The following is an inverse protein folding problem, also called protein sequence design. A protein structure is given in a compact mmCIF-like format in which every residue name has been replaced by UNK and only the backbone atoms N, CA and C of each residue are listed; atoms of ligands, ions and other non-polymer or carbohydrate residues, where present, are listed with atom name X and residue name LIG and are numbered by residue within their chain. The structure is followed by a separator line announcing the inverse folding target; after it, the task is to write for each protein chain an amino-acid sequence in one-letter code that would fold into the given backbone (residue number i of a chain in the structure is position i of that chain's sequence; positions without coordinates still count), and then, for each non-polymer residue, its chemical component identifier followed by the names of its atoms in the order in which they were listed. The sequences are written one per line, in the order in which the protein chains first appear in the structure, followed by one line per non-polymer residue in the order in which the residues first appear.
data_IF_200688961295
#
_entry.id   IF_200688961295
#
_cell.length_a   1.000
_cell.length_b   1.000
_cell.length_c   1.000
_cell.angle_alpha   90.00
_cell.angle_beta   90.00
_cell.angle_gamma   90.00
#
_symmetry.space_group_name_H-M   'P 1'
#
loop_
_entity.id
_entity.type
_entity.pdbx_description
1 polymer ?
#
# COMPACT_ATOMS: atom_id res chain seq x y z
N UNK A 1 -2.48 4.63 12.11
CA UNK A 1 -2.34 4.99 10.91
C UNK A 1 -1.87 4.05 10.01
N UNK A 2 -0.62 3.17 10.12
CA UNK A 2 -0.59 2.06 9.24
C UNK A 2 -1.29 0.79 8.64
N UNK A 3 -2.94 0.45 9.83
CA UNK A 3 -3.21 -0.74 9.93
C UNK A 3 -4.70 -0.06 8.93
N UNK A 4 -5.26 1.39 8.91
CA UNK A 4 -6.17 1.95 8.47
C UNK A 4 -5.71 2.09 6.64
N UNK A 5 -4.62 2.37 6.34
CA UNK A 5 -3.63 2.35 4.78
C UNK A 5 -3.71 0.93 4.86
N UNK A 6 -3.21 -0.07 5.37
CA UNK A 6 -3.25 -1.80 4.83
C UNK A 6 -4.67 -2.45 4.48
N UNK A 7 -5.58 -1.67 5.73
CA UNK A 7 -6.84 -2.15 5.14
C UNK A 7 -7.35 -1.44 4.14
N UNK A 8 -7.68 -0.25 3.52
CA UNK A 8 -7.77 0.48 2.58
C UNK A 8 -7.08 -0.15 1.20
N UNK A 9 -5.99 -0.62 1.68
CA UNK A 9 -5.37 -0.83 0.18
C UNK A 9 -5.46 -2.07 0.27
N UNK A 10 -5.57 -3.41 0.65
CA UNK A 10 -6.15 -4.66 1.00
C UNK A 10 -7.60 -4.46 0.24
N UNK A 11 -8.69 -3.60 1.05
CA UNK A 11 -9.59 -3.79 0.59
C UNK A 11 -10.19 -3.52 -0.92
N UNK A 12 -9.28 -2.71 -1.95
CA UNK A 12 -9.50 -1.43 -2.75
C UNK A 12 -8.91 -2.83 -3.68
N UNK A 13 -8.01 -3.37 -3.41
CA UNK A 13 -7.52 -4.46 -4.84
C UNK A 13 -8.27 -5.81 -4.53
N UNK A 14 -8.68 -6.32 -3.56
CA UNK A 14 -9.75 -7.17 -3.41
C UNK A 14 -10.89 -7.15 -4.23
N UNK A 15 -11.64 -5.60 -4.19
CA UNK A 15 -12.87 -5.29 -5.16
C UNK A 15 -11.93 -4.99 -6.28
N UNK A 16 -10.99 -4.43 -6.95
CA UNK A 16 -10.96 -4.04 -8.20
C UNK A 16 -10.31 -5.55 -8.90
N UNK A 17 -9.68 -5.96 -8.02
CA UNK A 17 -8.55 -6.50 -8.93
C UNK A 17 -9.02 -8.04 -8.60
N UNK A 18 -9.80 -8.96 -8.75
CA UNK A 18 -10.29 -10.37 -8.16
C UNK A 18 -9.66 -11.04 -8.45
N UNK A 19 -8.85 -11.28 -9.55
CA UNK A 19 -7.84 -12.01 -9.69
C UNK A 19 -6.57 -12.21 -8.80
N UNK A 20 -6.20 -11.03 -7.98
CA UNK A 20 -5.52 -10.87 -6.72
C UNK A 20 -6.12 -12.43 -5.79
N UNK A 21 -5.64 -13.58 -5.68
CA UNK A 21 -5.77 -14.27 -4.55
C UNK A 21 -5.34 -14.63 -2.80
N UNK A 22 -4.61 -13.35 -2.47
CA UNK A 22 -3.65 -13.75 -1.20
C UNK A 22 -3.25 -11.83 -1.48
N UNK A 23 -3.84 -11.69 -0.27
CA UNK A 23 -2.86 -9.98 0.11
C UNK A 23 -2.39 -10.20 1.53
N UNK A 24 -1.40 -9.74 1.86
CA UNK A 24 -0.74 -9.89 2.99
C UNK A 24 0.20 -8.68 3.45
N UNK A 25 0.81 -8.49 4.55
CA UNK A 25 2.17 -7.83 5.03
C UNK A 25 3.15 -8.79 4.44
N UNK A 26 4.32 -7.81 3.88
CA UNK A 26 5.39 -7.84 3.46
C UNK A 26 6.30 -8.84 4.52
N UNK A 27 7.16 -10.16 4.77
CA UNK A 27 7.99 -10.45 5.58
C UNK A 27 8.87 -11.74 4.84
N UNK A 28 9.26 -11.26 3.74
CA UNK A 28 10.67 -11.46 3.05
C UNK A 28 10.22 -12.86 2.66
N UNK A 29 8.54 -13.26 2.39
CA UNK A 29 8.15 -14.36 2.06
C UNK A 29 8.17 -14.52 0.24
N UNK A 30 9.09 -14.21 -0.44
CA UNK A 30 9.55 -14.46 -1.87
C UNK A 30 11.23 -14.99 -1.79
N UNK A 31 11.93 -14.73 -0.67
CA UNK A 31 13.14 -14.77 -0.26
C UNK A 31 13.24 -16.09 -0.21
N UNK A 32 12.77 -17.02 0.27
CA UNK A 32 12.98 -17.93 1.14
C UNK A 32 11.75 -19.31 0.22
N UNK A 33 11.91 -18.68 -1.21
CA UNK A 33 10.39 -20.06 -1.39
C UNK A 33 11.29 -21.04 -2.17
N UNK A 34 11.44 -22.23 -1.31
CA UNK A 34 11.44 -23.52 -2.22
C UNK A 34 10.97 -24.02 -2.78
N UNK A 35 10.65 -24.87 -3.61
CA UNK A 35 10.22 -25.63 -4.36
C UNK A 35 8.50 -25.72 -4.13
N UNK A 36 7.83 -25.02 -3.37
CA UNK A 36 6.38 -25.14 -3.45
C UNK A 36 6.24 -23.22 -2.62
N UNK A 37 5.17 -22.58 -3.30
CA UNK A 37 4.79 -21.07 -2.67
C UNK A 37 3.66 -21.79 -2.13
N UNK A 38 3.61 -21.39 -0.72
CA UNK A 38 2.76 -21.69 0.72
C UNK A 38 1.55 -20.75 0.42
N UNK A 39 0.99 -19.70 -0.81
CA UNK A 39 0.15 -19.27 -0.47
C UNK A 39 -0.09 -19.19 -1.99
N UNK A 40 -1.90 -18.94 -2.44
CA UNK A 40 -2.34 -18.77 -3.88
C UNK A 40 -1.47 -17.50 -4.47
N UNK A 41 -1.01 -18.23 -5.89
CA UNK A 41 -1.32 -16.67 -6.94
C UNK A 41 -2.05 -16.31 -7.67
N UNK A 42 -1.67 -15.16 -7.87
CA UNK A 42 -1.39 -14.28 -8.11
C UNK A 42 -1.20 -13.62 -6.50
N UNK A 43 -0.29 -12.77 -6.38
CA UNK A 43 -0.61 -12.67 -4.61
C UNK A 43 0.00 -10.94 -4.68
N UNK A 44 -0.47 -10.24 -3.43
CA UNK A 44 0.28 -8.83 -3.50
C UNK A 44 0.57 -9.06 -1.94
N UNK A 45 1.68 -8.30 -1.56
CA UNK A 45 2.42 -8.29 -0.09
C UNK A 45 2.47 -6.70 -0.43
N UNK A 46 2.23 -6.31 1.07
CA UNK A 46 2.42 -4.49 1.31
C UNK A 46 3.38 -4.77 2.36
N UNK A 47 4.30 -4.07 2.16
CA UNK A 47 5.03 -3.40 2.62
C UNK A 47 5.16 -1.85 3.21
N UNK A 48 5.13 -1.55 4.49
CA UNK A 48 5.78 -0.22 4.53
C UNK A 48 7.22 0.30 5.09
N UNK A 49 7.70 1.23 4.00
CA UNK A 49 9.03 1.47 4.13
C UNK A 49 9.89 2.28 5.39
N UNK A 50 10.74 2.61 5.60
CA UNK A 50 10.67 3.77 6.59
C UNK A 50 10.29 4.98 6.20
N UNK A 51 9.89 5.97 6.62
CA UNK A 51 9.74 7.32 7.20
C UNK A 51 9.73 7.67 8.05
N UNK A 52 10.23 9.53 7.79
CA UNK A 52 9.93 10.74 9.00
C UNK A 52 8.75 10.91 9.34
N UNK A 53 8.18 11.13 10.90
CA UNK A 53 7.19 11.56 11.75
C UNK A 53 7.66 13.26 11.64
N UNK A 54 7.10 13.94 11.50
CA UNK A 54 6.90 15.24 11.61
C UNK A 54 5.75 15.89 13.19
N UNK A 55 6.07 16.48 13.80
CA UNK A 55 5.31 16.94 14.71
C UNK A 55 4.27 18.42 14.41
N UNK A 56 3.08 18.27 14.23
CA UNK A 56 2.01 19.16 13.71
C UNK A 56 1.62 20.00 15.14
N UNK A 57 1.81 19.23 16.34
CA UNK A 57 0.72 19.43 17.50
C UNK A 57 1.30 18.94 18.41
N UNK A 58 0.99 19.10 20.00
CA UNK A 58 1.23 18.18 20.67
C UNK A 58 0.70 16.61 20.76
N UNK A 59 -0.81 16.58 19.55
CA UNK A 59 -1.16 15.54 19.56
C UNK A 59 -1.20 14.84 17.99
N UNK A 60 -1.26 15.71 17.19
CA UNK A 60 -0.93 15.40 16.00
C UNK A 60 0.05 15.19 15.27
N UNK A 61 0.51 14.32 14.40
CA UNK A 61 2.17 13.89 13.86
C UNK A 61 1.48 13.83 12.16
N UNK A 62 2.42 14.04 11.36
CA UNK A 62 2.24 13.76 9.95
C UNK A 62 3.33 13.20 9.40
N UNK A 63 3.04 12.21 8.53
CA UNK A 63 4.31 11.33 7.86
C UNK A 63 4.05 11.74 6.61
N UNK A 64 5.05 11.77 5.54
CA UNK A 64 4.62 10.97 4.03
C UNK A 64 5.25 9.05 4.25
N UNK A 65 4.43 8.70 3.70
CA UNK A 65 4.20 7.20 3.89
C UNK A 65 4.57 6.30 2.26
N UNK A 66 5.88 5.71 2.36
CA UNK A 66 6.10 4.75 1.46
C UNK A 66 5.37 3.90 1.90
N UNK A 67 5.04 3.48 0.60
CA UNK A 67 4.35 1.85 0.16
C UNK A 67 4.86 1.05 -0.61
N UNK A 68 5.40 0.21 -0.82
CA UNK A 68 5.56 -0.88 -1.89
C UNK A 68 4.22 -2.09 -1.87
N UNK A 69 4.48 -2.43 -2.65
CA UNK A 69 3.51 -3.51 -3.01
C UNK A 69 4.05 -4.69 -4.14
N UNK A 70 4.40 -5.74 -3.46
CA UNK A 70 5.41 -6.49 -4.23
C UNK A 70 3.90 -7.82 -4.79
N UNK A 71 4.01 -7.51 -5.91
CA UNK A 71 2.93 -8.26 -6.90
C UNK A 71 3.80 -9.18 -7.46
N UNK A 72 3.02 -10.51 -6.91
CA UNK A 72 3.96 -11.83 -7.22
C UNK A 72 3.25 -13.19 -8.16
N UNK A 73 3.59 -12.96 -9.47
CA UNK A 73 3.37 -14.06 -10.06
C UNK A 73 3.55 -15.14 -10.69
N UNK A 74 3.44 -16.54 -11.31
CA UNK A 74 4.37 -17.22 -11.93
C UNK A 74 5.20 -16.79 -13.29
N UNK A 75 6.13 -16.86 -13.36
CA UNK A 75 7.40 -16.68 -14.20
C UNK A 75 6.26 -17.63 -15.55
N UNK A 76 6.78 -16.91 -16.68
CA UNK A 76 6.03 -17.98 -17.61
C UNK A 76 7.50 -18.87 -18.09
N UNK A 77 7.78 -20.21 -18.03
CA UNK A 77 9.07 -20.27 -19.08
C UNK A 77 8.93 -20.12 -19.86
N UNK A 78 10.14 -19.92 -20.94
CA UNK A 78 10.88 -19.37 -21.67
C UNK A 78 10.03 -19.11 -23.50
N UNK A 79 10.45 -17.78 -23.65
CA UNK A 79 9.73 -17.71 -24.86
C UNK A 79 10.65 -17.41 -26.06
N UNK A 80 10.12 -17.77 -27.41
CA UNK A 80 11.12 -17.67 -28.05
C UNK A 80 11.64 -16.85 -28.83
N UNK A 81 10.92 -15.61 -28.15
CA UNK A 81 10.92 -14.28 -28.88
C UNK A 81 9.81 -13.67 -29.17
N UNK A 82 9.64 -12.14 -29.76
CA UNK A 82 8.76 -11.62 -30.17
C UNK A 82 7.20 -12.32 -31.08
N UNK A 83 7.93 -13.37 -31.76
CA UNK A 83 7.18 -14.08 -32.67
C UNK A 83 6.61 -15.38 -32.17
N UNK A 84 6.98 -15.88 -30.55
CA UNK A 84 6.34 -17.01 -30.38
C UNK A 84 5.01 -16.34 -29.77
N UNK A 85 3.79 -17.62 -30.14
CA UNK A 85 2.56 -17.17 -29.72
C UNK A 85 2.52 -17.00 -28.12
N UNK A 86 3.72 -17.63 -27.28
CA UNK A 86 3.70 -17.52 -25.91
C UNK A 86 3.91 -16.17 -25.36
N UNK A 87 4.06 -15.62 -26.37
CA UNK A 87 4.61 -14.04 -25.70
C UNK A 87 3.36 -13.38 -25.07
N UNK A 88 2.48 -13.26 -25.56
CA UNK A 88 1.01 -12.69 -25.01
C UNK A 88 0.98 -13.72 -23.48
N UNK A 89 1.22 -14.34 -23.57
CA UNK A 89 0.87 -15.01 -22.20
C UNK A 89 1.61 -14.61 -21.24
N UNK A 90 3.48 -14.12 -20.93
CA UNK A 90 3.83 -13.54 -20.60
C UNK A 90 3.91 -12.32 -20.44
N UNK A 91 3.32 -11.77 -21.55
CA UNK A 91 2.97 -9.94 -20.75
C UNK A 91 1.92 -10.03 -20.08
N UNK A 92 0.82 -11.02 -19.95
CA UNK A 92 -0.21 -10.94 -18.80
C UNK A 92 0.18 -10.62 -17.67
N UNK A 93 1.28 -10.35 -17.35
CA UNK A 93 1.75 -10.04 -15.89
C UNK A 93 1.71 -8.31 -15.92
N UNK A 94 1.64 -7.53 -17.00
CA UNK A 94 2.02 -6.21 -17.10
C UNK A 94 0.21 -5.97 -17.19
N UNK A 95 -0.50 -6.86 -17.71
CA UNK A 95 -2.21 -6.15 -17.70
C UNK A 95 -2.58 -6.05 -16.00
N UNK A 96 -1.70 -7.34 -15.27
CA UNK A 96 -2.33 -7.34 -13.57
C UNK A 96 -1.71 -6.05 -13.28
N UNK A 97 -0.68 -5.54 -13.83
CA UNK A 97 0.12 -4.50 -12.41
C UNK A 97 -0.46 -3.64 -12.91
N UNK A 98 -0.99 -3.02 -14.25
CA UNK A 98 -1.62 -1.97 -14.32
C UNK A 98 -3.18 -2.22 -13.75
N UNK A 99 -4.16 -2.85 -13.77
CA UNK A 99 -4.94 -2.83 -13.02
C UNK A 99 -4.47 -2.89 -11.50
N UNK A 100 -3.70 -3.65 -10.88
CA UNK A 100 -3.00 -3.44 -9.47
C UNK A 100 -3.07 -1.46 -9.34
N UNK A 101 -2.23 -0.99 -10.39
CA UNK A 101 -1.99 0.55 -10.55
C UNK A 101 -3.34 1.40 -10.70
N UNK A 102 -3.99 0.67 -11.41
CA UNK A 102 -5.31 1.66 -11.72
C UNK A 102 -6.16 1.60 -10.56
N UNK A 103 -6.19 0.51 -9.85
CA UNK A 103 -6.69 0.04 -8.27
C UNK A 103 -6.35 0.93 -7.19
N UNK A 104 -4.85 1.39 -7.26
CA UNK A 104 -4.25 2.17 -6.31
C UNK A 104 -4.21 3.48 -6.24
N UNK A 105 -4.18 3.92 -7.86
CA UNK A 105 -4.04 5.40 -8.17
C UNK A 105 -5.47 6.73 -7.19
N UNK A 106 -4.86 7.47 -6.51
CA UNK A 106 -5.97 8.31 -6.08
C UNK A 106 -6.76 7.26 -4.80
N UNK A 107 -6.31 6.22 -4.51
CA UNK A 107 -6.93 5.49 -3.36
C UNK A 107 -6.62 6.62 -1.80
N UNK A 108 -7.54 6.74 -1.50
CA UNK A 108 -7.58 7.81 0.04
C UNK A 108 -8.56 7.26 0.68
N UNK A 109 -8.28 7.83 2.01
CA UNK A 109 -9.18 7.56 3.33
C UNK A 109 -8.97 8.76 4.29
N UNK A 110 -9.73 7.68 5.52
CA UNK A 110 -9.61 8.89 6.76
C UNK A 110 -8.10 8.81 7.61
N UNK A 111 -7.59 9.93 7.15
CA UNK A 111 -6.29 10.36 8.15
C UNK A 111 -5.13 9.93 6.53
N UNK A 112 -5.46 9.63 5.85
CA UNK A 112 -4.70 9.57 4.43
C UNK A 112 -4.60 10.25 3.48
N UNK A 113 -4.16 11.11 2.48
CA UNK A 113 -4.30 11.58 1.40
C UNK A 113 -4.24 10.48 -0.18
N UNK A 114 -4.36 10.85 -0.97
CA UNK A 114 -4.10 10.04 -1.87
C UNK A 114 -3.18 9.33 -2.68
N UNK A 115 -3.22 8.37 -2.64
CA UNK A 115 -1.99 7.31 -3.44
C UNK A 115 -1.36 7.78 -4.62
N UNK A 116 -0.04 7.49 -4.50
CA UNK A 116 0.83 8.25 -6.21
C UNK A 116 1.88 7.63 -5.97
N UNK A 117 2.01 7.15 -7.43
CA UNK A 117 2.75 5.84 -7.79
C UNK A 117 4.35 6.61 -8.43
N UNK A 118 5.39 6.36 -7.37
CA UNK A 118 6.92 6.84 -7.47
C UNK A 118 7.32 5.66 -8.03
N UNK A 119 7.42 4.76 -8.44
CA UNK A 119 8.60 3.68 -8.83
C UNK A 119 8.08 2.77 -9.13
N UNK A 120 8.20 2.08 -9.73
CA UNK A 120 8.36 0.25 -10.57
C UNK A 120 9.44 -0.30 -10.73
N UNK A 121 9.62 -1.43 -10.42
CA UNK A 121 10.69 -2.04 -10.71
C UNK A 121 10.27 -3.62 -10.86
N UNK A 122 10.80 -4.57 -11.59
CA UNK A 122 10.51 -6.14 -11.76
C UNK A 122 11.87 -6.38 -11.14
N UNK A 123 11.81 -7.55 -10.29
CA UNK A 123 12.70 -8.41 -9.82
C UNK A 123 12.82 -9.77 -10.21
N UNK A 124 13.99 -10.09 -11.00
CA UNK A 124 14.08 -11.20 -11.66
C UNK A 124 14.65 -12.03 -10.83
N UNK A 125 15.20 -12.23 -9.41
CA UNK A 125 16.12 -13.23 -8.52
C UNK A 125 15.50 -14.04 -8.39
N UNK A 126 14.07 -14.52 -8.74
CA UNK A 126 13.19 -15.75 -8.57
C UNK A 126 13.24 -16.57 -9.53
N UNK A 127 13.49 -17.82 -9.26
CA UNK A 127 13.65 -18.68 -11.04
C UNK A 127 12.22 -18.76 -11.31
N UNK A 128 11.13 -19.48 -10.66
CA UNK A 128 9.94 -19.53 -10.90
C UNK A 128 8.97 -18.78 -10.68
N UNK A 129 9.23 -17.40 -10.09
CA UNK A 129 8.35 -16.31 -9.68
C UNK A 129 8.44 -14.88 -10.01
N UNK A 130 7.82 -14.19 -10.85
CA UNK A 130 7.69 -13.24 -10.96
C UNK A 130 7.44 -12.06 -10.15
N UNK A 131 8.57 -10.77 -9.79
CA UNK A 131 7.65 -10.32 -8.66
C UNK A 131 8.08 -8.52 -9.34
N UNK A 132 7.25 -7.83 -9.31
CA UNK A 132 7.10 -6.74 -9.43
C UNK A 132 6.39 -5.60 -8.43
N UNK A 133 7.75 -4.68 -7.99
CA UNK A 133 7.47 -4.04 -6.82
C UNK A 133 6.98 -2.52 -7.62
N UNK A 134 5.71 -1.75 -6.90
CA UNK A 134 4.96 -0.78 -7.34
C UNK A 134 5.69 0.44 -6.10
N UNK A 135 6.17 1.43 -5.72
CA UNK A 135 6.34 1.68 -5.05
C UNK A 135 5.18 3.07 -4.89
N UNK A 136 4.41 3.28 -3.82
CA UNK A 136 3.18 4.17 -3.69
C UNK A 136 4.19 4.93 -2.44
N UNK A 137 3.00 6.56 -2.65
CA UNK A 137 3.41 7.33 -2.10
C UNK A 137 2.29 8.20 -1.31
N UNK A 138 1.84 7.98 0.11
CA UNK A 138 0.88 9.31 0.53
C UNK A 138 1.72 9.71 1.57
N UNK A 139 0.52 10.77 1.66
CA UNK A 139 0.96 11.94 3.52
C UNK A 139 -0.66 11.23 4.26
N UNK A 140 0.10 10.75 5.01
CA UNK A 140 -0.64 10.52 5.91
C UNK A 140 -0.96 11.38 7.69
N UNK A 141 -2.17 11.66 8.08
CA UNK A 141 -1.89 12.16 9.58
C UNK A 141 -2.23 11.20 10.37
N UNK A 142 -1.75 11.25 11.81
CA UNK A 142 -2.04 10.80 13.17
C UNK A 142 -2.33 11.30 14.52
N UNK A 143 -3.65 11.30 14.53
CA UNK A 143 -4.20 12.04 15.91
C UNK A 143 -4.93 10.99 17.11
N UNK A 144 -4.07 9.89 16.74
CA UNK A 144 -4.46 8.89 18.02
C UNK A 144 -4.44 9.00 19.11
N UNK A 145 -3.25 10.47 19.51
CA UNK A 145 -2.86 10.63 20.56
C UNK A 145 -3.90 11.80 21.03
N UNK A 146 -4.57 12.51 20.00
CA UNK A 146 -5.45 13.79 20.42
C UNK A 146 -6.43 13.05 21.85
N UNK A 147 -6.69 14.24 22.48
CA UNK A 147 -7.82 13.97 23.76
C UNK A 147 -9.14 14.40 23.30
N UNK A 148 -9.85 13.98 23.86
CA UNK A 148 -10.90 14.69 23.34
C UNK A 148 -11.34 16.01 23.82
N UNK A 149 -11.43 16.91 23.19
CA UNK A 149 -11.99 18.18 23.88
C UNK A 149 -13.06 18.05 24.23
N UNK A 150 -13.26 18.97 25.89
CA UNK A 150 -14.78 18.69 26.19
C UNK A 150 -14.82 20.55 25.89
N UNK A 151 -15.93 20.81 25.31
CA UNK A 151 -16.26 21.72 24.68
C UNK A 151 -16.97 22.67 25.97
N UNK A 152 -16.13 23.78 26.96
CA UNK A 152 -16.64 24.53 27.84
C UNK A 152 -17.12 25.65 27.41
N UNK A 153 -18.47 25.52 27.52
CA UNK A 153 -19.17 27.22 27.12
C UNK A 153 -19.10 28.00 28.48
N UNK A 154 -18.09 29.22 28.17
CA UNK A 154 -18.24 30.10 29.33
C UNK A 154 -19.65 30.85 28.81
N UNK A 155 -20.98 30.40 29.97
CA UNK A 155 -21.78 30.66 30.03
C UNK A 155 -22.20 32.13 30.93
N UNK A 156 -21.02 32.41 31.75
CA UNK A 156 -21.39 33.64 32.68
C UNK A 156 -19.92 33.93 32.79
N UNK A 157 -19.76 35.42 32.21
CA UNK A 157 -18.32 35.85 33.23
C UNK A 157 -18.81 37.03 33.39
N UNK A 158 -18.56 36.78 34.99
CA UNK A 158 -19.27 38.15 36.14
C UNK A 158 -17.82 38.91 35.79
N UNK A 159 -17.91 40.14 35.45
CA UNK A 159 -17.24 41.00 35.47
C UNK A 159 -17.20 41.85 36.87
N UNK A 160 -16.35 41.41 37.90
CA UNK A 160 -16.22 41.86 38.90
C UNK A 160 -15.04 43.04 38.90
N UNK A 161 -15.85 44.25 38.80
CA UNK A 161 -15.30 45.49 38.27
C UNK A 161 -14.67 45.58 40.09
N UNK A 162 -13.15 46.02 40.45
CA UNK A 162 -12.66 46.12 41.53
C UNK A 162 -12.41 47.56 41.51
N UNK A 163 -13.64 48.50 42.07
CA UNK A 163 -12.84 49.65 42.48
C UNK A 163 -12.01 50.19 43.98
#
# INVERSE_FOLDING_TARGET
MRKQIFKAIAQRIAERVPDIKFIDLWNEHVVEVSSSVPWPLPAVFIEFEQYEVRQLSMWKREADIPVRLHIVTRAVPYTAGAADKRIDLALQYFDLIDRVNAAMQGLSGTGFAAFQLTASATNHNHGELMENIERWHTRATDATAERPHEKVFLTDMEIIDRV
#
